data_IF_872982847594
#
_entry.id   IF_872982847594
#
_cell.length_a   1.000
_cell.length_b   1.000
_cell.length_c   1.000
_cell.angle_alpha   90.00
_cell.angle_beta   90.00
_cell.angle_gamma   90.00
#
_symmetry.space_group_name_H-M   'P 1'
#
loop_
_entity.id
_entity.type
_entity.pdbx_description
1 polymer ?
#
# COMPACT_ATOMS: atom_id res chain seq x y z
N UNK A 1 -14.14 9.57 -0.85
CA UNK A 1 -12.91 10.76 -1.47
C UNK A 1 -13.75 11.21 -2.71
N UNK A 2 -15.22 10.74 -3.69
CA UNK A 2 -15.78 10.82 -4.58
C UNK A 2 -17.32 11.62 -3.88
N UNK A 3 -17.14 11.04 -2.85
CA UNK A 3 -18.73 12.14 -1.59
C UNK A 3 -18.48 12.57 -1.39
N UNK A 4 -17.35 12.99 -1.18
CA UNK A 4 -16.42 14.07 -0.43
C UNK A 4 -16.01 15.13 -0.99
N UNK A 5 -16.21 15.32 -2.09
CA UNK A 5 -15.96 16.86 -3.08
C UNK A 5 -15.12 15.89 -4.35
N UNK A 6 -14.56 15.37 -4.37
CA UNK A 6 -13.22 14.80 -5.11
C UNK A 6 -13.99 14.46 -6.80
N UNK A 7 -13.62 15.17 -7.83
CA UNK A 7 -13.93 14.78 -9.02
C UNK A 7 -13.49 13.62 -9.58
N UNK A 8 -11.95 13.10 -9.36
CA UNK A 8 -11.56 11.80 -9.94
C UNK A 8 -10.75 10.97 -8.68
N UNK A 9 -10.98 9.94 -8.52
CA UNK A 9 -10.22 9.07 -7.88
C UNK A 9 -9.09 7.86 -8.15
N UNK A 10 -8.23 7.97 -8.28
CA UNK A 10 -7.07 6.92 -8.71
C UNK A 10 -6.61 5.74 -7.66
N UNK A 11 -6.51 4.33 -8.03
CA UNK A 11 -5.79 3.35 -7.33
C UNK A 11 -5.19 2.66 -8.21
N UNK A 12 -3.77 2.41 -6.94
CA UNK A 12 -2.98 1.40 -7.89
C UNK A 12 -3.68 0.25 -7.38
N UNK A 13 -4.51 -0.79 -8.39
CA UNK A 13 -5.47 -1.39 -8.22
C UNK A 13 -4.39 -3.25 -7.62
N UNK A 14 -3.44 -2.77 -8.33
CA UNK A 14 -1.85 -3.69 -7.61
C UNK A 14 -1.87 -4.18 -6.25
N UNK A 15 -2.54 -3.19 -5.03
CA UNK A 15 -2.15 -3.46 -3.91
C UNK A 15 -3.50 -4.04 -3.19
N UNK A 16 -4.37 -3.79 -2.15
CA UNK A 16 -5.35 -3.86 -1.85
C UNK A 16 -6.43 -4.56 -2.59
N UNK A 17 -6.74 -3.85 -3.61
CA UNK A 17 -7.79 -4.35 -4.63
C UNK A 17 -7.82 -5.46 -5.14
N UNK A 18 -6.48 -6.30 -5.75
CA UNK A 18 -5.86 -6.95 -6.14
C UNK A 18 -5.58 -8.11 -5.14
N UNK A 19 -4.88 -7.45 -4.34
CA UNK A 19 -4.80 -8.19 -2.76
C UNK A 19 -4.02 -9.74 -2.59
N UNK A 20 -3.38 -10.41 -3.61
CA UNK A 20 -3.04 -11.67 -3.90
C UNK A 20 -1.30 -11.39 -4.54
N UNK A 21 -0.74 -10.41 -4.40
CA UNK A 21 0.67 -10.15 -5.19
C UNK A 21 0.55 -10.19 -6.53
N UNK A 22 -0.04 -10.62 -7.30
CA UNK A 22 -0.19 -11.50 -8.65
C UNK A 22 -0.79 -10.71 -10.15
N UNK A 23 -1.37 -9.63 -9.68
CA UNK A 23 -1.31 -8.70 -10.53
C UNK A 23 -0.92 -7.29 -10.80
N UNK A 24 -0.58 -6.56 -12.05
CA UNK A 24 -0.72 -4.78 -11.88
C UNK A 24 -1.63 -4.04 -12.61
N UNK A 25 -2.13 -3.85 -12.03
CA UNK A 25 -3.42 -3.02 -12.70
C UNK A 25 -3.27 -1.37 -11.91
N UNK A 26 -4.28 -0.63 -12.58
CA UNK A 26 -5.12 0.89 -11.72
C UNK A 26 -6.25 0.81 -12.39
N UNK A 27 -7.18 1.76 -11.50
CA UNK A 27 -8.65 2.02 -11.32
C UNK A 27 -8.74 3.55 -11.32
N UNK A 28 -9.01 4.15 -12.46
CA UNK A 28 -9.62 5.41 -12.32
C UNK A 28 -11.45 5.37 -12.19
N UNK A 29 -11.92 6.18 -10.82
CA UNK A 29 -13.07 6.42 -10.83
C UNK A 29 -13.33 7.77 -11.02
N UNK A 30 -14.32 8.23 -11.98
CA UNK A 30 -14.73 9.85 -11.98
C UNK A 30 -16.06 9.84 -11.94
N UNK A 31 -16.28 10.90 -11.31
CA UNK A 31 -17.81 12.16 -11.22
C UNK A 31 -18.55 12.30 -12.42
N UNK A 32 -19.66 11.53 -12.65
CA UNK A 32 -20.08 12.38 -13.67
C UNK A 32 -20.10 11.57 -15.26
N UNK A 33 -20.79 11.82 -15.84
CA UNK A 33 -20.59 11.11 -17.47
C UNK A 33 -19.88 11.45 -18.22
N UNK A 34 -19.55 13.10 -18.03
CA UNK A 34 -18.72 13.70 -19.22
C UNK A 34 -17.26 13.72 -19.08
N UNK A 35 -17.08 13.31 -17.62
CA UNK A 35 -15.70 13.37 -17.15
C UNK A 35 -15.41 11.48 -17.64
N UNK A 36 -15.71 10.71 -17.30
CA UNK A 36 -15.82 9.27 -17.51
C UNK A 36 -15.69 9.09 -18.94
N UNK A 37 -16.38 9.74 -20.03
CA UNK A 37 -16.16 9.99 -21.53
C UNK A 37 -14.78 10.73 -22.07
N UNK A 38 -14.20 11.49 -21.38
CA UNK A 38 -13.36 12.39 -21.43
C UNK A 38 -11.84 11.72 -21.29
N UNK A 39 -11.83 10.60 -19.66
CA UNK A 39 -11.47 9.60 -19.39
C UNK A 39 -11.27 8.74 -20.36
N UNK A 40 -12.14 7.64 -20.80
CA UNK A 40 -12.42 6.25 -22.10
C UNK A 40 -11.77 7.43 -23.19
N UNK A 41 -11.73 8.41 -23.74
CA UNK A 41 -11.54 8.29 -25.02
C UNK A 41 -9.80 8.89 -25.08
N UNK A 42 -9.44 9.39 -23.68
CA UNK A 42 -7.80 9.26 -23.33
C UNK A 42 -7.14 7.75 -22.78
N UNK A 43 -8.08 7.35 -22.46
CA UNK A 43 -7.64 5.66 -22.16
C UNK A 43 -7.28 4.90 -23.34
N UNK A 44 -8.61 4.84 -24.54
CA UNK A 44 -8.76 4.50 -25.76
C UNK A 44 -7.47 4.54 -26.60
N UNK A 45 -7.65 6.04 -26.64
CA UNK A 45 -6.15 6.72 -27.42
C UNK A 45 -4.28 6.32 -26.89
N UNK A 46 -4.57 6.11 -25.74
CA UNK A 46 -3.17 5.59 -25.26
C UNK A 46 -2.82 4.07 -24.95
N UNK A 47 -3.83 3.53 -25.71
CA UNK A 47 -3.86 2.03 -25.62
C UNK A 47 -3.32 1.75 -24.19
N UNK A 48 -3.67 1.86 -23.01
CA UNK A 48 -3.48 1.83 -21.73
C UNK A 48 -4.07 0.81 -20.78
N UNK A 49 -4.73 -0.24 -22.05
CA UNK A 49 -5.83 -0.96 -21.43
C UNK A 49 -4.84 -2.04 -20.25
N UNK A 50 -6.38 -2.53 -19.82
CA UNK A 50 -6.39 -4.01 -18.86
C UNK A 50 -6.27 -5.29 -19.86
N UNK A 51 -5.43 -6.05 -19.77
CA UNK A 51 -5.42 -7.06 -20.09
C UNK A 51 -6.59 -8.05 -19.35
N UNK A 52 -7.68 -8.77 -20.63
CA UNK A 52 -9.03 -9.81 -20.05
C UNK A 52 -8.38 -10.24 -18.80
N UNK A 53 -7.34 -10.99 -18.95
CA UNK A 53 -7.10 -12.02 -17.52
C UNK A 53 -6.59 -10.94 -16.49
N UNK A 54 -6.10 -10.08 -16.25
CA UNK A 54 -5.61 -9.62 -14.59
C UNK A 54 -7.01 -8.36 -14.82
N UNK A 55 -7.75 -8.34 -15.87
CA UNK A 55 -9.54 -7.78 -14.88
C UNK A 55 -9.85 -8.68 -14.16
N UNK A 56 -10.13 -9.76 -14.51
CA UNK A 56 -10.66 -11.02 -14.04
C UNK A 56 -10.07 -11.44 -13.08
N UNK A 57 -8.48 -11.38 -12.89
CA UNK A 57 -7.72 -11.51 -11.67
C UNK A 57 -8.19 -10.52 -10.30
N UNK A 58 -8.29 -9.47 -10.81
CA UNK A 58 -9.00 -7.98 -10.26
C UNK A 58 -10.08 -8.53 -9.22
N UNK A 59 -11.13 -8.65 -10.54
CA UNK A 59 -12.41 -8.89 -10.34
C UNK A 59 -12.53 -10.10 -8.84
N UNK A 60 -11.47 -11.17 -9.06
CA UNK A 60 -11.78 -12.48 -8.62
C UNK A 60 -11.24 -11.59 -6.68
N UNK A 61 -10.03 -11.42 -6.97
CA UNK A 61 -9.38 -10.80 -5.54
C UNK A 61 -10.67 -9.40 -4.97
N UNK A 62 -11.14 -8.77 -5.82
CA UNK A 62 -12.13 -8.02 -5.12
C UNK A 62 -12.92 -8.27 -4.30
N UNK A 63 -13.60 -9.99 -4.00
CA UNK A 63 -14.35 -10.85 -3.69
C UNK A 63 -14.12 -10.99 -2.74
N UNK A 64 -13.16 -11.10 -1.74
CA UNK A 64 -12.45 -10.92 -0.80
C UNK A 64 -12.48 -9.84 0.21
N UNK A 65 -12.78 -8.70 -0.95
CA UNK A 65 -11.67 -7.35 0.19
C UNK A 65 -12.23 -7.02 0.99
N UNK A 66 -13.71 -6.77 1.62
CA UNK A 66 -14.00 -6.52 2.56
C UNK A 66 -13.32 -7.60 3.84
N UNK A 67 -13.46 -8.87 3.88
CA UNK A 67 -12.93 -9.70 4.53
C UNK A 67 -11.13 -9.30 5.16
N UNK A 68 -10.25 -9.42 3.84
CA UNK A 68 -9.25 -9.16 3.80
C UNK A 68 -8.66 -7.82 4.78
N UNK A 69 -9.46 -6.52 4.57
CA UNK A 69 -9.15 -5.54 5.32
C UNK A 69 -9.81 -5.24 6.15
N UNK A 70 -10.24 -6.12 7.00
CA UNK A 70 -11.10 -6.52 8.21
C UNK A 70 -9.71 -7.11 8.98
N UNK A 71 -9.09 -8.30 8.50
CA UNK A 71 -7.99 -8.99 9.36
C UNK A 71 -6.84 -8.15 8.99
N UNK A 72 -6.70 -7.54 7.85
CA UNK A 72 -5.72 -6.37 7.63
C UNK A 72 -5.44 -5.44 9.33
N UNK A 73 -6.61 -4.75 9.62
CA UNK A 73 -6.81 -3.53 10.76
C UNK A 73 -6.62 -4.40 11.86
N UNK A 74 -7.47 -5.87 11.97
CA UNK A 74 -7.63 -6.56 13.47
C UNK A 74 -5.87 -6.65 13.30
N UNK A 75 -5.36 -7.23 12.44
CA UNK A 75 -3.79 -7.38 12.81
C UNK A 75 -2.87 -5.94 12.83
N UNK A 76 -3.15 -5.00 12.66
CA UNK A 76 -2.53 -3.37 12.48
C UNK A 76 -2.78 -2.77 13.72
N UNK A 77 -4.10 -3.28 13.85
CA UNK A 77 -4.29 -2.46 15.70
C UNK A 77 -3.27 -3.52 16.39
N UNK A 78 -3.29 -4.77 16.61
CA UNK A 78 -2.60 -5.40 17.73
C UNK A 78 -0.64 -5.50 17.28
N UNK A 79 -0.10 -5.21 15.87
CA UNK A 79 1.09 -5.12 16.24
C UNK A 79 1.35 -3.16 16.64
N UNK A 80 0.22 -2.36 16.32
CA UNK A 80 0.65 -0.98 16.98
C UNK A 80 0.60 -1.29 18.53
N UNK A 81 -0.20 -2.18 18.73
CA UNK A 81 -0.59 -1.83 20.29
C UNK A 81 0.80 -2.72 20.99
N UNK A 82 1.17 -3.60 20.17
CA UNK A 82 2.84 -4.35 20.62
C UNK A 82 3.36 -3.20 20.48
N UNK A 83 3.96 -2.41 19.07
CA UNK A 83 4.75 -1.47 18.87
C UNK A 83 5.12 -0.67 20.04
N UNK A 84 3.75 0.21 20.27
CA UNK A 84 3.78 1.25 21.38
C UNK A 84 4.04 0.87 22.73
N UNK A 85 4.16 -0.57 22.85
CA UNK A 85 5.05 -0.82 24.47
C UNK A 85 6.54 -1.13 24.04
N UNK A 86 7.08 -1.77 22.88
CA UNK A 86 8.35 -1.97 22.86
C UNK A 86 9.51 -0.98 22.84
N UNK A 87 10.14 -0.99 23.83
CA UNK A 87 11.34 -0.36 24.62
C UNK A 87 12.37 0.05 23.07
N UNK A 88 12.23 -0.81 22.09
CA UNK A 88 13.33 -0.42 21.11
C UNK A 88 12.82 0.54 20.01
N UNK A 89 11.58 0.49 20.58
CA UNK A 89 10.39 1.73 19.48
C UNK A 89 10.39 3.44 19.55
N UNK A 90 10.83 4.25 18.79
CA UNK A 90 10.78 5.61 19.11
C UNK A 90 9.25 6.21 18.60
N UNK A 91 8.72 5.92 17.07
CA UNK A 91 7.62 6.21 16.84
C UNK A 91 7.28 5.22 16.15
N UNK A 92 5.27 5.42 16.45
CA UNK A 92 4.39 4.30 15.32
C UNK A 92 3.70 5.22 15.10
N UNK A 93 3.36 4.98 13.77
CA UNK A 93 2.75 5.57 12.83
C UNK A 93 1.86 5.06 11.94
N UNK A 94 0.35 5.16 12.29
CA UNK A 94 -1.25 4.45 12.09
C UNK A 94 -1.95 5.25 12.27
N UNK A 95 -3.27 5.56 11.14
CA UNK A 95 -4.36 6.58 10.87
C UNK A 95 -5.41 5.87 11.90
N UNK A 96 -5.25 4.56 12.56
CA UNK A 96 -6.58 4.03 13.02
C UNK A 96 -6.88 2.95 12.51
N UNK A 97 -6.70 2.92 11.08
CA UNK A 97 -7.77 1.90 9.93
C UNK A 97 -6.70 1.05 8.89
N UNK A 98 -7.37 0.58 8.18
CA UNK A 98 -6.39 -0.58 7.57
C UNK A 98 -5.06 -1.34 7.98
N UNK A 99 -4.38 -2.18 7.06
CA UNK A 99 -3.01 -2.48 7.39
C UNK A 99 -1.72 -2.35 7.29
N UNK A 100 -1.41 -0.35 6.88
CA UNK A 100 -0.30 0.06 6.96
C UNK A 100 0.42 0.75 8.20
N UNK A 101 1.37 -0.09 8.26
CA UNK A 101 2.20 0.84 9.58
C UNK A 101 3.26 1.52 9.00
N UNK A 102 4.18 2.34 9.81
CA UNK A 102 5.56 2.45 9.79
C UNK A 102 5.97 2.72 11.33
N UNK A 103 6.92 2.56 11.58
CA UNK A 103 7.18 2.57 12.90
C UNK A 103 8.99 2.82 13.43
N UNK A 104 9.89 4.18 14.00
CA UNK A 104 10.85 4.31 14.00
C UNK A 104 11.73 3.29 14.95
N UNK A 105 12.69 2.31 15.06
CA UNK A 105 13.80 2.11 15.62
C UNK A 105 14.36 2.83 16.30
N UNK A 106 15.19 2.81 17.56
CA UNK A 106 15.83 3.95 18.50
C UNK A 106 17.32 3.71 17.85
N UNK A 107 17.80 2.73 17.04
CA UNK A 107 19.30 2.97 16.61
C UNK A 107 19.06 2.04 15.02
N UNK A 108 19.84 2.93 13.95
CA UNK A 108 19.37 2.13 12.85
C UNK A 108 20.59 0.87 12.58
N UNK A 109 22.09 0.99 13.33
CA UNK A 109 22.41 -0.66 13.72
C UNK A 109 21.44 -1.25 13.67
N UNK A 110 20.33 -1.38 14.03
CA UNK A 110 19.77 -2.82 14.63
C UNK A 110 18.80 -3.30 13.69
N UNK A 111 18.45 -1.97 12.51
CA UNK A 111 18.00 -2.41 10.98
C UNK A 111 18.16 -3.56 10.49
N UNK A 112 18.87 -3.81 10.12
CA UNK A 112 19.74 -5.01 9.26
C UNK A 112 19.66 -6.20 9.58
N UNK A 113 19.92 -6.80 11.44
CA UNK A 113 19.16 -7.66 12.19
C UNK A 113 17.76 -8.06 12.52
N UNK A 114 17.67 -7.04 12.57
CA UNK A 114 16.15 -7.09 12.69
C UNK A 114 15.29 -7.48 11.61
N UNK A 115 15.35 -7.03 10.29
CA UNK A 115 15.13 -7.39 9.28
C UNK A 115 15.32 -8.58 8.69
N UNK A 116 16.51 -9.75 8.76
CA UNK A 116 17.04 -10.93 8.82
C UNK A 116 16.33 -11.61 10.24
N UNK A 117 16.05 -11.16 11.13
CA UNK A 117 15.64 -11.91 12.12
C UNK A 117 13.69 -12.33 12.07
N UNK A 118 13.34 -11.85 11.38
CA UNK A 118 11.86 -12.18 10.62
C UNK A 118 12.22 -13.35 9.98
N UNK A 119 10.97 -14.45 10.30
CA UNK A 119 10.36 -15.01 9.47
C UNK A 119 8.85 -15.68 9.00
N UNK A 120 8.24 -14.95 9.72
CA UNK A 120 6.85 -14.53 8.73
C UNK A 120 6.68 -13.06 7.79
N UNK A 121 7.08 -12.73 8.04
CA UNK A 121 7.30 -11.08 7.21
C UNK A 121 8.07 -10.94 6.46
N UNK A 122 7.74 -11.05 4.97
CA UNK A 122 8.94 -11.06 4.04
C UNK A 122 9.59 -9.24 3.70
N UNK A 123 10.70 -9.80 3.48
CA UNK A 123 11.49 -7.91 3.59
C UNK A 123 11.21 -8.20 1.91
N UNK A 124 10.22 -7.11 1.23
CA UNK A 124 10.03 -6.87 -0.67
C UNK A 124 9.08 -5.71 -0.09
N UNK A 125 9.39 -5.17 -1.41
CA UNK A 125 8.59 -3.79 -2.31
C UNK A 125 7.23 -4.44 -2.74
N UNK A 126 6.69 -3.14 -2.17
CA UNK A 126 4.77 -3.57 -2.46
C UNK A 126 4.19 -3.52 -1.19
N UNK A 127 2.81 -3.93 -1.47
CA UNK A 127 1.82 -3.84 -0.23
C UNK A 127 0.35 -4.07 -0.58
N UNK A 128 0.09 -5.06 0.71
CA UNK A 128 -1.57 -5.06 0.30
C UNK A 128 -2.00 -6.01 -0.46
N UNK A 129 -0.97 -6.91 -0.05
CA UNK A 129 -1.34 -8.30 -0.30
C UNK A 129 -2.01 -9.34 1.28
N UNK A 130 -1.75 -10.60 0.90
CA UNK A 130 -2.56 -11.27 1.73
C UNK A 130 -1.14 -11.95 2.74
N UNK A 131 0.21 -11.63 2.15
CA UNK A 131 1.91 -11.82 2.99
C UNK A 131 1.48 -10.77 3.51
N UNK A 132 2.40 -10.68 4.90
CA UNK A 132 3.12 -9.81 5.61
C UNK A 132 4.61 -9.09 4.92
N UNK A 133 4.08 -7.86 4.62
CA UNK A 133 5.48 -7.05 3.88
C UNK A 133 6.39 -6.67 4.62
N UNK A 134 7.41 -5.92 5.07
CA UNK A 134 8.11 -4.75 5.64
C UNK A 134 9.45 -4.62 4.41
N UNK A 135 9.33 -3.11 4.23
CA UNK A 135 10.26 -2.32 3.44
C UNK A 135 11.24 -1.33 4.74
N UNK A 136 12.45 -0.65 4.35
CA UNK A 136 13.11 0.03 5.25
C UNK A 136 13.47 0.73 4.17
N UNK A 137 12.71 2.12 3.62
CA UNK A 137 12.32 3.05 2.26
C UNK A 137 13.89 4.04 2.25
N UNK A 138 14.97 4.25 3.12
CA UNK A 138 15.72 4.94 3.07
C UNK A 138 17.14 3.90 2.36
N UNK A 139 16.69 2.65 2.33
CA UNK A 139 17.66 2.27 1.15
C UNK A 139 17.25 1.83 0.16
N UNK A 140 16.12 1.90 -0.14
CA UNK A 140 15.15 0.78 -1.23
C UNK A 140 14.31 1.77 -1.79
N UNK A 141 13.16 2.55 -1.59
CA UNK A 141 12.00 3.55 -2.34
C UNK A 141 12.25 4.92 -2.41
N UNK A 142 13.30 5.52 -1.70
CA UNK A 142 14.09 7.00 -1.42
C UNK A 142 15.26 6.96 -1.95
N UNK A 143 16.16 5.72 -2.07
CA UNK A 143 17.70 5.63 -2.44
C UNK A 143 18.04 6.70 -3.25
N UNK A 144 17.33 7.17 -4.38
CA UNK A 144 17.33 8.17 -5.22
C UNK A 144 16.57 9.81 -4.68
N UNK A 145 16.34 10.16 -3.49
CA UNK A 145 15.63 11.05 -3.30
C UNK A 145 17.29 11.72 -2.19
N UNK A 146 17.84 12.71 -2.21
CA UNK A 146 18.81 13.72 -1.66
C UNK A 146 18.33 13.46 0.11
N UNK A 147 19.67 13.17 0.86
CA UNK A 147 19.42 12.75 2.43
C UNK A 147 18.66 14.15 3.26
N UNK A 148 18.88 14.98 2.50
CA UNK A 148 18.53 16.89 3.43
C UNK A 148 16.67 15.90 3.02
N UNK A 149 16.26 16.26 1.65
CA UNK A 149 14.99 15.72 1.65
C UNK A 149 14.69 15.18 2.43
N UNK A 150 14.97 13.74 2.31
CA UNK A 150 14.27 12.68 3.25
C UNK A 150 14.27 13.08 4.85
N UNK A 151 15.26 13.15 5.55
CA UNK A 151 15.33 13.82 6.54
C UNK A 151 13.75 15.01 6.89
N UNK A 152 14.44 15.91 6.23
CA UNK A 152 13.17 17.10 6.14
C UNK A 152 11.71 16.37 5.96
N UNK A 153 11.39 15.15 5.41
CA UNK A 153 10.24 14.92 5.04
C UNK A 153 9.41 13.86 5.87
N UNK A 154 10.71 13.59 6.53
CA UNK A 154 10.47 12.55 7.82
C UNK A 154 10.95 11.25 7.56
#
# INVERSE_FOLDING_TARGET
>A
PLTEGADIVLHSATKYLGGHNDVLSGLVVAKGKELCEEIAHYHNASGAVLSPFDSWLLIRGMKTLALRMRQHEENAKAVVAYLNDEDGVTDVFYPGRGGMISFRLKDEAWINPFLQSLSLITFAESLGGVESLMTYPATQTHADIPEEIRTANG
#
